data_IF_353829879361
#
_entry.id   IF_353829879361
#
_cell.length_a   1.000
_cell.length_b   1.000
_cell.length_c   1.000
_cell.angle_alpha   90.00
_cell.angle_beta   90.00
_cell.angle_gamma   90.00
#
_symmetry.space_group_name_H-M   'P 1'
#
loop_
_entity.id
_entity.type
_entity.pdbx_description
1 polymer ?
#
# COMPACT_ATOMS: atom_id res chain seq x y z
N UNK A 1 25.32 39.83 -30.15
CA UNK A 1 25.72 39.70 -29.08
C UNK A 1 24.62 37.96 -28.91
N UNK A 2 24.90 36.92 -29.76
CA UNK A 2 23.57 35.98 -30.37
C UNK A 2 23.38 35.24 -28.77
N UNK A 3 22.87 34.98 -27.82
CA UNK A 3 22.39 34.32 -26.89
C UNK A 3 22.36 33.25 -27.17
N UNK A 4 23.14 31.73 -27.17
CA UNK A 4 22.77 30.23 -27.48
C UNK A 4 22.03 29.96 -26.24
N UNK A 5 20.54 29.89 -26.26
CA UNK A 5 19.40 28.85 -25.14
C UNK A 5 20.06 27.72 -25.53
N UNK A 6 21.19 26.93 -24.63
CA UNK A 6 21.39 25.76 -23.94
C UNK A 6 20.25 24.72 -23.63
N UNK A 7 19.02 25.04 -24.56
CA UNK A 7 18.16 23.63 -23.42
C UNK A 7 19.04 22.40 -23.60
N UNK A 8 19.25 22.53 -22.20
CA UNK A 8 20.16 20.87 -22.29
C UNK A 8 19.03 20.35 -22.33
N UNK A 9 18.46 19.11 -23.12
CA UNK A 9 17.92 17.94 -23.15
C UNK A 9 18.28 17.21 -22.27
N UNK A 10 17.99 17.05 -21.30
CA UNK A 10 18.52 15.83 -20.70
C UNK A 10 18.05 14.70 -21.03
N UNK A 11 18.56 13.98 -21.29
CA UNK A 11 18.10 12.45 -22.36
C UNK A 11 18.81 11.64 -20.92
N UNK A 12 18.01 11.71 -19.71
CA UNK A 12 18.11 10.35 -18.55
C UNK A 12 17.65 9.16 -19.45
N UNK A 13 18.85 8.47 -19.88
CA UNK A 13 18.28 6.60 -19.73
C UNK A 13 18.05 7.08 -17.86
N UNK A 14 16.50 7.04 -17.82
CA UNK A 14 15.50 6.70 -16.99
C UNK A 14 15.00 5.58 -16.69
N UNK A 15 15.63 4.73 -15.66
CA UNK A 15 15.49 3.81 -15.65
C UNK A 15 13.79 3.58 -15.55
N UNK A 16 12.99 3.15 -16.45
CA UNK A 16 11.55 3.12 -16.21
C UNK A 16 10.23 2.93 -14.97
N UNK A 17 11.42 1.60 -14.46
CA UNK A 17 11.19 0.94 -13.35
C UNK A 17 11.90 1.18 -12.23
N UNK A 18 11.59 1.42 -10.69
CA UNK A 18 12.34 1.37 -9.72
C UNK A 18 12.55 0.24 -9.02
N UNK A 19 13.72 -0.91 -8.58
CA UNK A 19 13.83 -2.09 -8.53
C UNK A 19 14.67 -1.67 -6.64
N UNK A 20 15.33 -1.10 -6.31
CA UNK A 20 15.62 -0.65 -5.43
C UNK A 20 14.76 -0.32 -4.43
N UNK A 21 14.19 -0.69 -3.36
CA UNK A 21 13.22 -0.61 -3.05
C UNK A 21 13.34 -0.45 -1.05
N UNK A 22 14.45 -1.18 -1.28
CA UNK A 22 14.98 -1.72 0.37
C UNK A 22 15.13 -0.85 1.39
N UNK A 23 14.05 -0.61 2.43
CA UNK A 23 14.44 0.36 3.66
C UNK A 23 13.91 2.04 2.98
N UNK A 24 14.12 2.59 1.65
CA UNK A 24 13.24 3.47 1.14
C UNK A 24 11.83 3.79 1.30
N UNK A 25 11.49 5.06 1.72
CA UNK A 25 10.31 5.25 2.12
C UNK A 25 9.51 5.83 1.29
N UNK A 26 8.04 5.81 1.06
CA UNK A 26 7.32 6.49 -0.10
C UNK A 26 7.56 7.82 -0.07
N UNK A 27 8.08 8.54 0.65
CA UNK A 27 8.28 10.10 0.13
C UNK A 27 9.37 9.96 -0.86
N UNK A 28 10.11 9.17 -0.98
CA UNK A 28 11.38 9.45 -1.38
C UNK A 28 10.78 8.97 -3.12
N UNK A 29 9.71 8.47 -3.09
CA UNK A 29 9.43 7.62 -4.56
C UNK A 29 8.33 9.27 -4.85
N UNK A 30 7.51 9.83 -4.23
CA UNK A 30 6.94 10.95 -4.14
C UNK A 30 7.49 12.10 -5.09
N UNK A 31 8.77 12.18 -4.29
CA UNK A 31 9.90 13.26 -4.70
C UNK A 31 10.52 12.94 -6.27
N UNK A 32 10.48 11.41 -6.54
CA UNK A 32 11.00 11.04 -7.68
C UNK A 32 9.33 11.12 -8.84
N UNK A 33 8.57 10.66 -8.48
CA UNK A 33 7.47 10.95 -9.53
C UNK A 33 6.67 12.31 -9.81
N UNK A 34 7.47 13.42 -8.41
CA UNK A 34 7.19 14.86 -8.64
C UNK A 34 8.59 15.58 -9.99
N UNK A 35 9.60 14.67 -9.84
CA UNK A 35 11.07 15.16 -10.79
C UNK A 35 10.16 14.51 -12.31
N UNK A 36 9.43 13.07 -12.17
CA UNK A 36 8.99 12.74 -13.55
C UNK A 36 7.91 13.87 -14.42
N UNK A 37 7.42 14.46 -13.38
CA UNK A 37 6.10 15.31 -13.91
C UNK A 37 5.12 14.15 -13.59
N UNK A 38 5.45 13.60 -13.14
CA UNK A 38 3.75 12.28 -13.37
C UNK A 38 2.84 12.38 -12.50
N UNK A 39 1.92 12.43 -12.78
CA UNK A 39 0.05 13.04 -12.05
C UNK A 39 -0.52 11.75 -11.25
N UNK A 40 -0.71 12.69 -10.40
CA UNK A 40 -1.46 11.57 -9.15
C UNK A 40 -2.87 11.09 -9.80
N UNK A 41 -3.19 10.18 -9.15
CA UNK A 41 -4.42 9.14 -9.69
C UNK A 41 -5.09 9.76 -8.11
N UNK A 42 -6.14 9.98 -8.21
CA UNK A 42 -7.23 9.91 -7.13
C UNK A 42 -7.89 8.72 -7.57
N UNK A 43 -8.28 7.91 -6.33
CA UNK A 43 -9.52 6.75 -6.67
C UNK A 43 -10.18 6.57 -5.82
N UNK A 44 -11.28 6.46 -5.24
CA UNK A 44 -12.46 6.21 -4.24
C UNK A 44 -12.30 4.56 -4.70
N UNK A 45 -11.39 3.86 -4.58
CA UNK A 45 -11.64 2.34 -4.67
C UNK A 45 -10.57 2.19 -3.51
N UNK A 46 -11.08 1.53 -2.72
CA UNK A 46 -10.50 1.05 -1.91
C UNK A 46 -9.94 -0.27 -1.59
N UNK A 47 -7.99 -0.33 -1.60
CA UNK A 47 -7.84 -1.85 -1.91
C UNK A 47 -7.38 -2.93 -0.56
N UNK A 48 -8.35 -3.77 -0.52
CA UNK A 48 -7.76 -4.75 0.54
C UNK A 48 -6.57 -5.25 0.29
N UNK A 49 -6.03 -5.54 1.22
CA UNK A 49 -4.22 -6.21 1.48
C UNK A 49 -4.21 -6.58 2.80
N UNK A 50 -3.53 -8.22 2.98
CA UNK A 50 -3.51 -8.97 3.84
C UNK A 50 -2.17 -8.67 4.54
N UNK A 51 -1.24 -7.98 4.03
CA UNK A 51 -0.35 -7.29 4.65
C UNK A 51 -0.66 -5.80 5.47
N UNK A 52 0.02 -5.60 6.31
CA UNK A 52 0.01 -4.03 7.28
C UNK A 52 0.50 -3.33 6.21
N UNK A 53 -0.56 -2.84 5.46
CA UNK A 53 0.26 -1.83 4.44
C UNK A 53 -0.89 -0.10 4.15
N UNK A 54 -0.90 0.51 3.70
CA UNK A 54 -1.04 2.16 3.34
C UNK A 54 -2.30 1.91 1.92
N UNK A 55 -2.93 2.40 2.10
CA UNK A 55 -3.52 2.51 0.38
C UNK A 55 -2.41 3.01 -0.45
N UNK A 56 -2.54 2.10 -1.50
CA UNK A 56 -1.53 2.96 -2.43
C UNK A 56 -1.26 4.25 -2.96
N UNK A 57 -0.58 5.12 -3.04
CA UNK A 57 -0.50 6.62 -3.86
C UNK A 57 0.13 5.83 -5.10
N UNK A 58 -1.31 6.48 -5.82
CA UNK A 58 -1.07 6.43 -7.26
C UNK A 58 -0.44 7.57 -8.28
N UNK A 59 0.38 7.10 -9.33
CA UNK A 59 0.77 8.26 -10.27
C UNK A 59 0.78 7.53 -11.78
N UNK A 60 0.37 8.28 -12.65
CA UNK A 60 0.43 8.40 -13.65
C UNK A 60 1.31 8.38 -15.20
N UNK A 61 2.22 7.90 -15.87
CA UNK A 61 3.21 8.42 -16.43
C UNK A 61 2.41 7.79 -18.35
N UNK A 62 2.40 9.17 -19.06
CA UNK A 62 2.17 8.87 -20.20
C UNK A 62 2.86 8.33 -21.07
N UNK A 63 2.17 7.32 -21.57
CA UNK A 63 2.94 6.83 -22.84
C UNK A 63 2.23 7.05 -24.58
N UNK A 64 2.87 6.41 -25.55
CA UNK A 64 2.72 6.78 -27.19
C UNK A 64 1.91 5.87 -27.29
N UNK A 65 2.40 4.30 -27.65
CA UNK A 65 2.05 3.27 -28.21
C UNK A 65 0.94 1.98 -27.53
N UNK A 66 1.21 1.98 -26.26
CA UNK A 66 0.60 1.31 -25.45
C UNK A 66 -0.08 2.22 -24.17
N UNK A 67 -0.92 1.72 -22.99
CA UNK A 67 -1.79 2.35 -21.84
C UNK A 67 -0.54 2.98 -21.11
N UNK A 68 -0.87 4.31 -20.32
CA UNK A 68 -0.29 5.15 -19.65
C UNK A 68 -0.22 3.93 -18.83
N UNK A 69 0.87 4.38 -17.92
CA UNK A 69 1.42 3.57 -16.99
C UNK A 69 0.96 4.09 -16.14
N UNK A 70 0.18 3.58 -14.72
CA UNK A 70 -0.07 3.42 -13.27
C UNK A 70 1.08 3.15 -12.59
N UNK A 71 1.82 3.71 -12.03
CA UNK A 71 2.69 3.22 -10.65
C UNK A 71 1.93 3.43 -9.02
N UNK A 72 1.65 2.33 -8.68
CA UNK A 72 1.01 2.12 -7.28
C UNK A 72 2.18 1.80 -6.42
N UNK A 73 2.63 2.73 -5.73
CA UNK A 73 3.41 2.80 -4.18
C UNK A 73 2.52 2.42 -3.33
N UNK A 74 2.65 1.33 -2.42
CA UNK A 74 2.37 0.98 -0.98
C UNK A 74 3.44 0.41 -0.24
N UNK A 75 3.34 1.18 1.17
CA UNK A 75 3.95 1.08 1.82
C UNK A 75 3.58 0.63 3.26
N UNK A 76 4.13 0.17 3.97
CA UNK A 76 4.03 -0.46 5.23
C UNK A 76 3.49 1.08 6.19
N UNK A 77 2.43 0.46 6.71
CA UNK A 77 1.92 1.56 8.16
C UNK A 77 2.88 1.92 8.88
N UNK A 78 3.81 0.49 9.18
CA UNK A 78 4.89 0.84 10.81
C UNK A 78 5.66 1.88 10.46
N UNK A 79 6.24 2.10 8.84
CA UNK A 79 7.37 2.90 8.74
C UNK A 79 7.80 3.56 7.57
N UNK A 80 6.32 3.42 6.43
CA UNK A 80 6.29 3.70 5.37
C UNK A 80 7.33 3.46 4.66
N UNK A 81 8.03 2.54 5.06
CA UNK A 81 9.03 1.95 4.24
C UNK A 81 7.72 0.76 2.79
N UNK A 82 8.64 1.19 1.40
CA UNK A 82 7.94 0.45 0.29
C UNK A 82 7.76 -1.12 0.72
N UNK A 83 6.58 -1.35 0.74
CA UNK A 83 6.50 -3.32 0.94
C UNK A 83 6.33 -3.16 -0.76
N UNK A 84 5.59 -2.63 -1.30
CA UNK A 84 5.77 -3.06 -3.04
C UNK A 84 5.18 -1.62 -3.77
N UNK A 85 5.99 -1.71 -5.11
CA UNK A 85 5.70 -1.23 -5.90
C UNK A 85 4.97 -2.00 -7.20
N UNK A 86 4.36 -1.58 -7.87
CA UNK A 86 3.13 -2.12 -8.78
C UNK A 86 3.49 -1.12 -10.16
N UNK A 87 4.17 -1.70 -11.16
CA UNK A 87 3.90 -1.36 -12.12
C UNK A 87 3.03 -1.77 -13.49
N UNK A 88 2.04 -0.90 -13.39
CA UNK A 88 0.83 -1.52 -14.48
C UNK A 88 0.60 -0.89 -15.84
N UNK A 89 0.81 -1.77 -17.18
CA UNK A 89 -0.05 -0.67 -18.31
C UNK A 89 -1.41 -1.96 -18.90
N UNK A 90 -2.28 -1.07 -18.05
CA UNK A 90 -3.50 -1.90 -18.56
C UNK A 90 -4.68 -1.01 -19.13
N UNK A 91 -4.94 -1.51 -20.15
CA UNK A 91 -6.04 -1.07 -21.31
C UNK A 91 -7.57 -0.85 -20.43
N UNK A 92 -7.48 -1.73 -19.53
CA UNK A 92 -9.03 -1.41 -18.90
C UNK A 92 -9.09 -0.14 -17.73
N UNK A 93 -8.31 0.74 -17.58
CA UNK A 93 -7.83 1.84 -17.10
C UNK A 93 -8.25 2.93 -17.70
N UNK A 94 -8.25 3.01 -18.43
CA UNK A 94 -8.36 3.68 -19.50
C UNK A 94 -9.65 3.79 -20.79
N UNK A 95 -9.79 2.45 -21.32
CA UNK A 95 -10.58 2.39 -22.30
C UNK A 95 -11.51 2.11 -21.33
N UNK A 96 -12.81 2.66 -22.06
CA UNK A 96 -14.25 2.02 -21.47
C UNK A 96 -14.93 1.34 -22.41
N UNK A 97 -15.58 0.09 -22.18
CA UNK A 97 -15.90 -1.00 -22.81
C UNK A 97 -15.92 -2.07 -22.86
N UNK A 98 -16.42 -3.25 -22.98
CA UNK A 98 -16.54 -4.51 -23.29
C UNK A 98 -15.72 -5.25 -24.50
N UNK A 99 -15.49 -4.80 -25.40
CA UNK A 99 -15.19 -5.39 -26.82
C UNK A 99 -14.11 -4.05 -27.52
N UNK A 100 -13.70 -3.46 -27.22
CA UNK A 100 -12.19 -2.69 -27.38
C UNK A 100 -11.49 -3.48 -27.95
N UNK A 101 -10.94 -3.76 -29.60
CA UNK A 101 -9.87 -3.91 -29.91
C UNK A 101 -8.96 -3.47 -30.44
N UNK A 102 -7.75 -4.24 -29.95
CA UNK A 102 -6.66 -3.29 -30.31
C UNK A 102 -5.81 -3.77 -31.73
N UNK A 103 -5.05 -3.30 -32.35
CA UNK A 103 -4.73 -3.51 -33.99
C UNK A 103 -3.71 -4.47 -33.38
N UNK A 104 -3.22 -5.10 -34.18
CA UNK A 104 -1.62 -6.11 -34.38
C UNK A 104 -0.19 -5.53 -33.72
N UNK A 105 -0.65 -4.14 -34.03
CA UNK A 105 0.96 -3.39 -34.08
C UNK A 105 0.69 -3.05 -32.90
N UNK A 106 -0.42 -2.50 -31.48
CA UNK A 106 -0.75 -2.16 -29.89
C UNK A 106 -0.13 -3.38 -29.57
N UNK A 107 -0.34 -4.91 -30.24
CA UNK A 107 -0.29 -5.90 -28.96
C UNK A 107 1.40 -6.00 -29.24
N UNK A 108 1.65 -6.00 -30.64
CA UNK A 108 3.24 -6.09 -30.72
C UNK A 108 4.73 -4.93 -30.09
N UNK A 109 3.42 -4.15 -29.39
CA UNK A 109 4.29 -2.86 -28.69
C UNK A 109 4.36 -3.49 -27.11
N UNK A 110 2.77 -3.98 -26.88
CA UNK A 110 2.80 -4.57 -25.74
C UNK A 110 4.31 -5.27 -25.62
N UNK A 111 4.27 -6.34 -26.10
CA UNK A 111 5.42 -7.15 -25.97
C UNK A 111 6.94 -6.67 -25.89
N UNK A 112 7.11 -5.75 -26.72
CA UNK A 112 8.03 -4.81 -26.91
C UNK A 112 8.59 -4.76 -25.92
N UNK A 113 7.66 -4.00 -25.27
CA UNK A 113 8.02 -3.15 -23.84
C UNK A 113 7.96 -4.34 -22.44
N UNK A 114 7.32 -5.26 -22.56
CA UNK A 114 7.38 -6.18 -21.48
C UNK A 114 8.98 -7.31 -22.10
N UNK A 115 9.40 -7.28 -22.96
CA UNK A 115 10.38 -7.75 -23.47
C UNK A 115 11.67 -6.48 -23.07
N UNK A 116 11.88 -5.55 -23.19
CA UNK A 116 12.81 -4.53 -22.83
C UNK A 116 12.49 -4.21 -20.91
N UNK A 117 11.56 -4.44 -20.81
CA UNK A 117 11.20 -4.41 -19.10
C UNK A 117 12.08 -5.46 -18.95
N UNK A 118 11.94 -6.89 -18.92
CA UNK A 118 12.72 -7.75 -18.32
C UNK A 118 14.25 -8.25 -18.71
N UNK A 119 14.71 -7.64 -20.07
CA UNK A 119 16.12 -7.31 -20.02
C UNK A 119 16.92 -6.15 -19.80
N UNK A 120 16.19 -5.15 -18.95
CA UNK A 120 16.61 -4.19 -17.97
C UNK A 120 16.21 -4.69 -16.53
N UNK A 121 15.41 -5.97 -16.17
CA UNK A 121 16.05 -5.94 -14.77
C UNK A 121 16.56 -7.74 -14.80
N UNK A 122 16.81 -7.85 -15.83
CA UNK A 122 17.90 -9.24 -16.13
C UNK A 122 19.40 -8.65 -16.40
N UNK A 123 19.53 -7.54 -16.73
CA UNK A 123 20.70 -6.99 -16.74
C UNK A 123 21.67 -6.69 -15.22
N UNK A 124 20.64 -6.22 -14.17
CA UNK A 124 20.96 -5.80 -13.37
C UNK A 124 20.65 -7.01 -12.34
N UNK A 125 19.94 -8.54 -12.05
CA UNK A 125 19.61 -9.36 -10.76
C UNK A 125 19.79 -10.41 -12.05
N UNK A 126 20.19 -11.00 -12.97
CA UNK A 126 20.43 -11.85 -13.73
C UNK A 126 19.22 -12.53 -14.23
N UNK A 127 19.02 -13.98 -15.00
CA UNK A 127 18.05 -14.20 -15.73
C UNK A 127 16.59 -14.23 -14.43
N UNK A 128 15.87 -14.45 -15.24
CA UNK A 128 14.18 -14.60 -14.87
C UNK A 128 14.55 -16.31 -14.79
N UNK A 129 13.39 -17.03 -13.81
CA UNK A 129 12.56 -18.02 -14.33
C UNK A 129 11.66 -17.30 -15.03
N UNK A 130 10.93 -18.22 -16.08
CA UNK A 130 10.43 -18.00 -17.31
C UNK A 130 9.30 -19.00 -17.22
N UNK A 131 7.76 -18.39 -16.90
CA UNK A 131 6.82 -19.60 -18.21
C UNK A 131 5.82 -18.89 -18.56
N UNK A 132 5.78 -19.45 -19.45
CA UNK A 132 4.76 -19.26 -20.53
C UNK A 132 5.59 -18.55 -21.96
N UNK A 133 4.95 -18.22 -23.12
CA UNK A 133 6.04 -17.64 -24.14
C UNK A 133 4.85 -16.98 -25.35
N UNK A 134 5.47 -15.69 -25.95
CA UNK A 134 4.59 -14.72 -26.99
C UNK A 134 4.82 -14.67 -28.35
N UNK A 135 5.99 -15.77 -28.72
CA UNK A 135 6.20 -16.25 -30.34
C UNK A 135 5.04 -16.42 -31.05
N UNK A 136 3.66 -17.31 -30.66
CA UNK A 136 2.46 -17.70 -30.87
C UNK A 136 1.62 -16.75 -31.40
N UNK A 137 1.57 -15.57 -32.05
CA UNK A 137 0.60 -14.26 -31.99
C UNK A 137 -0.37 -14.79 -32.79
N UNK A 138 -1.03 -15.96 -33.25
CA UNK A 138 -2.21 -16.37 -33.34
C UNK A 138 -2.88 -17.21 -32.21
N UNK A 139 -2.62 -16.89 -31.25
CA UNK A 139 -3.42 -17.17 -29.95
C UNK A 139 -3.96 -15.87 -29.53
N UNK A 140 -3.50 -14.74 -29.86
CA UNK A 140 -4.17 -13.94 -29.37
C UNK A 140 -5.43 -13.45 -29.54
N UNK A 141 -6.44 -14.19 -30.55
CA UNK A 141 -7.26 -14.02 -30.90
C UNK A 141 -8.18 -15.21 -30.67
N UNK A 142 -7.44 -16.82 -29.91
CA UNK A 142 -8.40 -17.65 -29.24
C UNK A 142 -8.49 -17.56 -27.93
N UNK A 143 -9.29 -18.23 -27.11
CA UNK A 143 -9.58 -18.16 -25.76
C UNK A 143 -8.54 -18.60 -24.63
N UNK A 144 -7.54 -19.07 -25.59
CA UNK A 144 -6.34 -19.43 -24.51
C UNK A 144 -5.25 -18.14 -24.62
N UNK A 145 -5.12 -16.78 -25.36
CA UNK A 145 -4.57 -15.71 -25.57
C UNK A 145 -3.16 -15.94 -24.77
N UNK A 146 -2.75 -15.09 -25.12
CA UNK A 146 -1.15 -14.93 -24.68
C UNK A 146 -0.74 -14.71 -23.87
N UNK A 147 -0.04 -15.28 -22.86
CA UNK A 147 0.76 -15.08 -21.11
C UNK A 147 2.30 -15.33 -21.21
N UNK A 148 2.42 -14.84 -20.59
CA UNK A 148 4.16 -14.87 -20.20
C UNK A 148 4.98 -14.47 -18.37
N UNK A 149 5.33 -14.85 -17.67
CA UNK A 149 5.67 -14.61 -16.55
C UNK A 149 7.22 -15.05 -16.43
N UNK A 150 7.71 -13.83 -15.48
CA UNK A 150 9.20 -14.15 -15.30
C UNK A 150 9.60 -13.45 -13.66
N UNK A 151 10.13 -13.94 -12.96
CA UNK A 151 10.40 -13.91 -11.44
C UNK A 151 11.98 -14.18 -11.36
N UNK A 152 12.04 -13.03 -10.54
CA UNK A 152 13.33 -13.35 -10.18
C UNK A 152 13.64 -13.11 -8.43
N UNK A 153 13.96 -14.18 -7.69
CA UNK A 153 14.89 -14.40 -6.70
C UNK A 153 15.80 -13.65 -6.02
N UNK A 154 15.68 -11.95 -6.05
CA UNK A 154 17.00 -11.18 -6.35
C UNK A 154 17.89 -11.67 -4.40
N UNK A 155 16.96 -11.29 -3.70
CA UNK A 155 17.51 -12.54 -2.34
C UNK A 155 16.26 -12.47 -1.54
N UNK A 156 16.59 -12.63 -0.30
CA UNK A 156 15.44 -12.95 0.66
C UNK A 156 14.70 -12.17 1.09
N UNK A 157 14.84 -10.78 0.79
CA UNK A 157 14.06 -10.11 1.17
C UNK A 157 13.37 -8.76 -0.02
N UNK A 158 14.03 -9.76 -1.38
CA UNK A 158 13.52 -8.66 -2.69
C UNK A 158 13.41 -9.61 -3.96
N UNK A 159 11.70 -9.55 -3.96
CA UNK A 159 11.47 -10.52 -5.35
C UNK A 159 10.68 -9.33 -6.11
N UNK A 160 10.90 -9.75 -7.63
CA UNK A 160 10.57 -9.18 -8.76
C UNK A 160 9.44 -10.53 -9.18
N UNK A 161 8.17 -9.94 -9.33
CA UNK A 161 7.55 -10.58 -10.57
C UNK A 161 6.99 -10.15 -12.05
N UNK A 162 6.72 -10.39 -12.97
CA UNK A 162 6.38 -9.96 -13.74
C UNK A 162 5.26 -10.93 -14.51
N UNK A 163 4.31 -9.69 -15.31
CA UNK A 163 3.24 -10.88 -16.05
C UNK A 163 2.79 -9.92 -17.08
N UNK A 164 2.55 -10.56 -18.54
CA UNK A 164 1.71 -10.11 -18.88
C UNK A 164 1.16 -11.23 -19.84
N UNK A 165 0.01 -10.59 -20.08
CA UNK A 165 -1.52 -11.42 -21.04
C UNK A 165 -2.00 -10.43 -21.77
N UNK A 166 -2.00 -10.73 -23.08
CA UNK A 166 -2.89 -10.27 -24.38
C UNK A 166 -3.67 -11.40 -24.73
N UNK A 167 -5.07 -11.08 -24.61
CA UNK A 167 -6.20 -11.37 -25.62
C UNK A 167 -7.18 -10.69 -25.92
N UNK A 168 -7.52 -10.71 -27.41
CA UNK A 168 -8.80 -10.19 -28.05
C UNK A 168 -9.69 -10.58 -28.17
N UNK A 169 -9.83 -12.09 -27.76
CA UNK A 169 -11.05 -12.89 -27.45
C UNK A 169 -11.80 -12.06 -26.67
N UNK A 170 -13.43 -12.32 -27.88
CA UNK A 170 -14.62 -11.57 -27.12
C UNK A 170 -15.48 -13.03 -27.16
N UNK A 171 -16.03 -13.25 -25.95
CA UNK A 171 -17.43 -14.36 -26.23
C UNK A 171 -18.23 -13.49 -25.05
N UNK A 172 -19.74 -13.69 -25.36
CA UNK A 172 -20.45 -13.35 -24.87
C UNK A 172 -21.76 -14.44 -24.62
N UNK A 173 -21.94 -15.35 -23.75
CA UNK A 173 -22.92 -16.48 -23.55
C UNK A 173 -23.59 -16.24 -22.08
N UNK A 174 -24.54 -15.70 -22.47
CA UNK A 174 -25.47 -15.28 -21.57
C UNK A 174 -25.11 -14.13 -20.77
N UNK A 175 -24.84 -14.44 -19.14
CA UNK A 175 -24.67 -14.16 -17.90
C UNK A 175 -23.51 -14.05 -18.21
N UNK A 176 -22.20 -14.65 -18.82
CA UNK A 176 -20.84 -14.84 -18.86
C UNK A 176 -20.40 -13.97 -20.30
N UNK A 177 -19.20 -13.01 -19.94
CA UNK A 177 -18.71 -12.21 -20.71
C UNK A 177 -16.91 -12.34 -21.16
N UNK A 178 -16.71 -13.17 -21.49
CA UNK A 178 -14.97 -13.68 -21.48
C UNK A 178 -14.55 -11.86 -22.46
N UNK A 179 -13.79 -10.91 -21.85
CA UNK A 179 -13.50 -9.16 -22.24
C UNK A 179 -12.30 -9.60 -22.46
N UNK A 180 -11.77 -9.17 -23.69
CA UNK A 180 -9.86 -8.74 -23.99
C UNK A 180 -9.20 -8.20 -23.07
N UNK A 181 -8.39 -8.77 -22.85
CA UNK A 181 -7.26 -8.49 -21.64
C UNK A 181 -5.80 -8.22 -22.28
N UNK A 182 -5.36 -6.81 -21.99
CA UNK A 182 -3.92 -6.17 -22.37
C UNK A 182 -3.34 -5.62 -21.31
N UNK A 183 -2.64 -6.72 -20.40
CA UNK A 183 -1.62 -5.92 -19.16
C UNK A 183 -0.76 -6.57 -19.02
N UNK A 184 0.36 -5.18 -18.89
CA UNK A 184 1.65 -5.76 -18.37
C UNK A 184 1.31 -5.04 -16.91
N UNK A 185 1.92 -6.07 -15.99
CA UNK A 185 2.31 -6.19 -14.29
C UNK A 185 3.54 -6.48 -14.13
N UNK A 186 4.17 -5.53 -13.70
CA UNK A 186 5.44 -6.21 -12.97
C UNK A 186 5.73 -5.14 -11.43
N UNK A 187 5.77 -6.45 -10.50
CA UNK A 187 5.66 -5.79 -8.64
C UNK A 187 7.25 -6.17 -8.65
N UNK A 188 7.47 -5.56 -7.59
CA UNK A 188 9.00 -5.00 -6.69
C UNK A 188 8.44 -5.24 -5.50
N UNK A 189 8.97 -6.37 -4.76
CA UNK A 189 7.90 -6.72 -3.56
C UNK A 189 9.47 -6.44 -2.40
N UNK A 190 9.06 -6.11 -1.24
CA UNK A 190 10.02 -5.91 0.07
C UNK A 190 9.59 -7.31 0.52
N UNK A 191 10.35 -8.16 0.33
CA UNK A 191 9.96 -9.29 1.36
C UNK A 191 10.29 -9.15 2.86
N UNK A 192 10.04 -8.23 3.30
CA UNK A 192 10.81 -8.20 4.79
C UNK A 192 10.21 -8.77 5.33
N UNK A 193 10.82 -9.91 6.28
CA UNK A 193 10.06 -10.46 7.43
C UNK A 193 9.94 -9.77 8.92
N UNK A 194 8.84 -9.60 8.39
CA UNK A 194 8.10 -8.92 9.67
C UNK A 194 7.84 -9.87 11.17
N UNK A 195 8.58 -9.56 12.13
CA UNK A 195 8.57 -9.82 13.24
C UNK A 195 7.36 -9.93 13.58
N UNK A 196 6.47 -11.30 13.16
CA UNK A 196 5.11 -11.23 13.95
C UNK A 196 4.59 -9.88 14.48
N UNK A 197 3.83 -8.99 13.80
CA UNK A 197 2.87 -8.17 14.17
C UNK A 197 2.97 -6.71 14.75
N UNK A 198 4.74 -6.37 15.27
CA UNK A 198 4.90 -5.21 16.20
C UNK A 198 5.50 -4.10 14.95
N UNK A 199 4.59 -3.25 14.46
CA UNK A 199 4.91 -2.09 13.79
C UNK A 199 6.09 -0.77 14.75
N UNK A 200 5.71 -1.19 16.32
CA UNK A 200 6.34 -0.28 16.85
C UNK A 200 7.44 -1.25 17.66
N UNK A 201 8.85 -0.15 17.60
CA UNK A 201 9.70 -0.78 19.02
C UNK A 201 9.30 -1.20 19.95
N UNK A 202 9.71 -1.80 20.56
CA UNK A 202 9.01 -3.14 21.83
C UNK A 202 9.16 -2.12 22.78
N UNK A 203 10.36 -1.03 23.12
CA UNK A 203 10.29 0.08 24.46
C UNK A 203 8.90 1.21 24.31
N UNK A 204 8.54 1.34 22.91
CA UNK A 204 7.06 2.15 22.50
C UNK A 204 6.12 1.65 22.27
N UNK A 205 5.84 0.17 22.28
CA UNK A 205 4.87 -0.38 22.90
C UNK A 205 4.79 -0.58 24.50
N UNK A 206 5.82 -1.17 25.21
CA UNK A 206 5.95 -0.83 26.63
C UNK A 206 5.64 0.71 27.38
N UNK A 207 6.00 1.75 26.54
CA UNK A 207 5.64 3.15 27.03
C UNK A 207 3.82 3.00 26.74
N UNK A 208 3.58 3.02 25.75
CA UNK A 208 2.19 3.00 25.84
C UNK A 208 1.36 2.72 26.13
N UNK A 209 1.50 1.39 26.67
CA UNK A 209 0.78 0.54 27.01
C UNK A 209 0.94 0.99 28.69
N UNK A 210 2.15 1.05 29.29
CA UNK A 210 2.36 1.67 30.72
C UNK A 210 1.20 3.44 30.93
N UNK A 211 1.29 3.97 30.03
CA UNK A 211 0.67 4.96 29.65
C UNK A 211 -0.54 4.84 29.78
N UNK A 212 -1.13 4.03 28.93
CA UNK A 212 -3.04 3.79 28.62
C UNK A 212 -3.28 3.03 30.42
N UNK A 213 -2.54 2.34 31.04
CA UNK A 213 -2.78 1.93 32.32
C UNK A 213 -2.94 2.30 33.31
N UNK A 214 -2.11 3.39 33.28
CA UNK A 214 -2.28 4.52 34.03
C UNK A 214 -3.66 5.41 33.58
N UNK A 215 -3.81 5.74 32.34
CA UNK A 215 -5.25 6.17 32.04
C UNK A 215 -6.79 5.30 31.98
N UNK A 216 -6.63 4.08 32.19
CA UNK A 216 -7.56 3.43 32.49
C UNK A 216 -7.51 3.09 34.09
N UNK A 217 -6.13 3.53 35.15
CA UNK A 217 -6.61 3.47 36.56
C UNK A 217 -7.46 4.83 37.26
N UNK A 218 -6.75 6.31 36.22
CA UNK A 218 -7.59 7.38 36.50
C UNK A 218 -9.15 7.06 36.14
N UNK A 219 -9.47 6.85 35.14
CA UNK A 219 -10.90 6.28 35.00
C UNK A 219 -11.71 5.58 35.87
N UNK A 220 -11.07 4.52 36.35
CA UNK A 220 -11.61 3.71 37.19
C UNK A 220 -11.47 4.17 38.64
N UNK A 221 -11.20 5.26 38.92
CA UNK A 221 -10.81 6.25 40.69
C UNK A 221 -11.66 7.16 39.94
N UNK A 222 -12.16 7.94 38.61
CA UNK A 222 -13.12 8.82 38.49
C UNK A 222 -12.00 10.26 38.90
N UNK A 223 -10.62 9.59 38.49
CA UNK A 223 -9.52 10.97 38.83
C UNK A 223 -9.60 11.96 37.28
N UNK A 224 -11.00 12.56 36.60
CA UNK A 224 -11.16 13.07 35.59
C UNK A 224 -9.42 14.44 35.29
N UNK A 225 -9.36 15.03 36.49
CA UNK A 225 -8.32 15.52 35.73
C UNK A 225 -7.19 15.01 35.63
N UNK A 226 -6.29 13.84 36.85
CA UNK A 226 -5.41 12.65 36.20
C UNK A 226 -5.52 11.90 34.99
N UNK A 227 -6.75 11.97 34.88
CA UNK A 227 -6.57 11.13 32.85
C UNK A 227 -6.71 12.84 32.16
N UNK A 228 -6.83 13.37 32.46
CA UNK A 228 -6.84 14.43 30.96
C UNK A 228 -5.23 15.26 31.28
N UNK A 229 -4.34 14.88 32.43
CA UNK A 229 -2.96 14.69 32.14
C UNK A 229 -2.48 13.83 31.48
N UNK A 230 -2.79 12.91 31.06
CA UNK A 230 -2.26 11.84 30.50
C UNK A 230 -2.75 12.05 28.51
N UNK A 231 -3.49 12.81 28.81
CA UNK A 231 -4.01 13.12 27.22
C UNK A 231 -3.61 14.43 26.34
N UNK A 232 -3.23 14.24 25.25
CA UNK A 232 -2.26 15.83 24.11
C UNK A 232 -2.50 16.74 24.52
N UNK A 233 -2.23 17.97 24.65
CA UNK A 233 -2.19 18.95 24.97
C UNK A 233 -3.10 19.59 23.51
N UNK A 234 -3.13 18.93 22.43
CA UNK A 234 -3.95 18.86 21.29
C UNK A 234 -5.83 18.48 21.86
N UNK A 235 -5.54 17.57 22.88
CA UNK A 235 -7.01 17.34 22.83
C UNK A 235 -8.19 17.51 24.07
N UNK A 236 -6.66 17.84 25.36
CA UNK A 236 -6.69 18.01 26.76
C UNK A 236 -7.85 18.95 26.80
N UNK A 237 -7.50 20.34 26.60
CA UNK A 237 -8.32 21.33 26.54
C UNK A 237 -10.39 21.19 26.11
N UNK A 238 -10.17 20.00 24.80
CA UNK A 238 -11.45 20.20 24.45
C UNK A 238 -12.10 18.67 25.09
N UNK A 239 -11.33 17.90 26.24
CA UNK A 239 -12.11 16.72 26.07
C UNK A 239 -12.67 17.23 27.79
N UNK A 240 -14.03 16.98 28.16
CA UNK A 240 -14.77 16.76 28.98
C UNK A 240 -14.75 15.78 29.83
N UNK A 241 -15.49 16.05 31.39
CA UNK A 241 -15.87 15.17 32.15
C UNK A 241 -16.99 13.95 31.37
N UNK A 242 -17.63 14.64 31.06
CA UNK A 242 -18.73 13.62 30.60
C UNK A 242 -18.45 13.23 29.10
N UNK A 243 -17.63 13.38 28.85
CA UNK A 243 -16.72 12.64 27.60
C UNK A 243 -16.17 11.39 27.83
N UNK A 244 -15.33 11.67 29.10
CA UNK A 244 -14.66 10.77 29.74
C UNK A 244 -15.46 9.33 30.77
N UNK A 245 -16.32 10.07 31.65
CA UNK A 245 -17.40 9.12 31.64
C UNK A 245 -17.79 8.34 30.82
N UNK A 246 -18.08 8.56 29.53
CA UNK A 246 -19.05 8.03 28.56
C UNK A 246 -17.84 7.18 28.07
N UNK A 247 -16.50 7.21 28.24
CA UNK A 247 -15.53 6.44 27.52
C UNK A 247 -15.40 5.53 28.34
N UNK A 248 -15.27 5.59 29.90
CA UNK A 248 -15.45 4.63 31.25
C UNK A 248 -16.40 3.79 30.70
N UNK A 249 -17.83 3.89 30.62
CA UNK A 249 -18.95 3.45 30.29
C UNK A 249 -19.18 2.11 28.81
N UNK A 250 -17.85 2.79 28.11
CA UNK A 250 -17.74 1.76 27.39
C UNK A 250 -16.28 0.94 26.78
N UNK A 251 -15.60 1.01 28.13
CA UNK A 251 -14.45 0.07 29.10
C UNK A 251 -14.84 -0.83 29.79
N UNK A 252 -14.46 -1.98 29.56
CA UNK A 252 -13.91 -2.98 31.17
C UNK A 252 -12.94 -2.68 31.86
N UNK A 253 -13.56 -1.80 32.33
CA UNK A 253 -12.08 -0.86 33.06
C UNK A 253 -11.29 -2.28 33.62
N UNK A 254 -12.10 -3.15 34.50
CA UNK A 254 -11.48 -4.25 35.55
C UNK A 254 -11.62 -5.56 34.97
N UNK A 255 -11.34 -5.31 33.61
CA UNK A 255 -10.50 -6.62 32.83
C UNK A 255 -9.06 -6.42 32.53
N UNK A 256 -8.00 -7.44 32.62
CA UNK A 256 -7.30 -7.60 31.48
C UNK A 256 -6.96 -7.44 30.22
N UNK A 257 -6.06 -6.35 30.08
CA UNK A 257 -6.01 -6.42 28.46
C UNK A 257 -4.60 -6.82 27.60
N UNK A 258 -4.25 -6.94 26.63
CA UNK A 258 -3.06 -7.40 25.87
C UNK A 258 -2.98 -6.50 24.93
N UNK A 259 -1.54 -6.76 24.79
CA UNK A 259 -1.66 -5.76 23.47
C UNK A 259 -1.95 -7.18 22.11
N UNK A 260 -2.96 -6.50 21.07
CA UNK A 260 -3.56 -7.24 19.80
C UNK A 260 -2.83 -6.99 18.74
N UNK A 261 -2.66 -6.09 18.40
CA UNK A 261 -1.76 -4.93 17.15
C UNK A 261 -1.50 -3.73 17.23
N UNK A 262 -0.32 -3.52 17.10
CA UNK A 262 0.40 -2.37 16.69
C UNK A 262 0.70 -1.82 15.29
N UNK A 263 0.62 -0.37 15.37
CA UNK A 263 0.96 0.09 14.06
C UNK A 263 0.88 1.72 14.17
N UNK A 264 0.61 2.15 12.63
CA UNK A 264 0.14 3.87 12.82
C UNK A 264 -0.69 4.06 12.35
N UNK A 265 -1.87 5.21 12.91
CA UNK A 265 -2.81 5.44 11.74
C UNK A 265 -3.05 6.98 11.56
N UNK A 266 -3.25 7.17 10.32
CA UNK A 266 -3.11 8.37 9.20
C UNK A 266 -4.83 9.38 10.01
N UNK A 267 -4.74 10.31 10.74
CA UNK A 267 -6.15 10.92 10.95
C UNK A 267 -6.02 12.48 10.18
N UNK A 268 -7.59 12.70 10.30
CA UNK A 268 -8.23 13.28 8.79
C UNK A 268 -7.30 14.48 8.40
N UNK A 269 -6.43 15.31 9.46
CA UNK A 269 -5.51 16.58 8.97
C UNK A 269 -4.20 15.86 8.37
N UNK A 270 -4.16 14.54 8.17
CA UNK A 270 -2.61 14.50 7.15
C UNK A 270 -1.69 13.62 8.48
N UNK A 271 -1.83 14.28 9.70
CA UNK A 271 -1.17 13.04 10.86
C UNK A 271 -1.01 12.13 10.88
N UNK A 272 0.23 11.69 11.64
CA UNK A 272 -0.03 9.96 11.59
C UNK A 272 0.41 9.91 12.77
N UNK A 273 -0.21 9.15 13.85
CA UNK A 273 0.05 8.64 15.06
C UNK A 273 0.56 7.01 15.36
N UNK A 274 1.17 7.13 15.86
CA UNK A 274 1.35 5.52 17.06
C UNK A 274 0.25 4.93 17.27
N UNK A 275 -0.32 3.97 16.85
CA UNK A 275 -1.43 3.21 17.48
C UNK A 275 -0.96 2.14 18.25
N UNK A 276 -2.10 1.51 19.36
CA UNK A 276 -2.27 0.23 19.92
C UNK A 276 -2.90 -0.10 19.69
N UNK A 277 -3.76 -1.36 19.72
CA UNK A 277 -4.51 -2.11 19.69
C UNK A 277 -4.59 -2.93 20.86
N UNK A 278 -5.39 -2.98 21.82
CA UNK A 278 -5.52 -3.61 23.01
C UNK A 278 -7.29 -4.83 22.79
N UNK A 279 -6.56 -5.85 23.04
CA UNK A 279 -7.70 -7.34 23.45
C UNK A 279 -8.34 -7.44 25.11
N UNK A 280 -9.37 -7.99 25.38
CA UNK A 280 -9.44 -8.54 26.55
C UNK A 280 -8.51 -9.81 26.87
N UNK A 281 -7.76 -9.71 28.07
CA UNK A 281 -7.12 -11.21 27.67
C UNK A 281 -8.02 -12.62 27.94
N UNK A 282 -9.16 -12.80 28.30
CA UNK A 282 -9.90 -13.67 28.22
C UNK A 282 -10.41 -14.37 26.48
N UNK A 283 -10.46 -13.28 25.95
CA UNK A 283 -10.54 -13.43 24.48
C UNK A 283 -9.84 -14.76 24.10
N UNK A 284 -9.76 -15.70 23.66
CA UNK A 284 -9.01 -16.94 22.89
C UNK A 284 -9.05 -16.81 21.63
N UNK A 285 -9.95 -16.26 20.85
CA UNK A 285 -10.24 -16.07 19.21
C UNK A 285 -10.01 -14.99 19.08
N UNK A 286 -10.71 -14.41 17.81
CA UNK A 286 -10.49 -12.98 16.90
C UNK A 286 -10.96 -12.01 18.11
N UNK A 287 -10.99 -11.01 18.55
CA UNK A 287 -11.70 -10.39 19.60
C UNK A 287 -12.57 -9.76 19.20
N UNK A 288 -13.63 -9.88 20.18
CA UNK A 288 -15.16 -9.14 19.96
C UNK A 288 -15.36 -7.93 20.42
N UNK A 289 -14.57 -7.38 21.34
CA UNK A 289 -14.44 -6.12 21.92
C UNK A 289 -12.91 -5.83 21.54
N UNK A 290 -12.30 -4.24 21.42
CA UNK A 290 -11.29 -3.72 21.36
C UNK A 290 -10.83 -2.28 21.66
N UNK A 291 -9.55 -2.23 21.73
CA UNK A 291 -9.72 -0.74 22.38
C UNK A 291 -8.47 -0.01 20.81
N UNK A 292 -8.89 0.62 20.56
CA UNK A 292 -7.54 1.42 19.81
C UNK A 292 -7.12 2.63 20.32
N UNK A 293 -5.75 2.73 20.59
CA UNK A 293 -5.19 3.92 21.22
C UNK A 293 -3.80 4.93 20.41
N UNK A 294 -4.37 6.32 20.15
CA UNK A 294 -3.33 6.45 19.21
C UNK A 294 -2.64 7.50 20.39
N UNK A 295 -1.60 7.23 20.28
CA UNK A 295 -0.15 8.05 21.00
C UNK A 295 0.58 9.51 20.31
N UNK A 296 0.99 10.41 21.03
CA UNK A 296 2.19 11.12 20.63
C UNK A 296 3.38 9.85 20.83
N UNK A 297 4.61 11.06 20.06
CA UNK A 297 5.88 10.44 20.32
C UNK A 297 6.29 10.53 22.43
N UNK A 298 5.65 10.99 22.62
CA UNK A 298 6.11 11.50 24.21
C UNK A 298 5.70 10.71 24.82
N UNK A 299 4.35 9.87 24.37
CA UNK A 299 3.52 9.09 25.35
C UNK A 299 2.45 9.38 25.76
N UNK A 300 1.63 10.88 25.28
CA UNK A 300 1.01 11.44 25.50
C UNK A 300 -0.51 10.27 24.71
N UNK A 301 -1.86 10.52 25.28
CA UNK A 301 -2.83 10.06 24.30
C UNK A 301 -3.37 10.86 23.34
N UNK A 302 -3.61 10.84 22.53
CA UNK A 302 -4.00 11.77 20.97
C UNK A 302 -5.32 11.02 20.82
N UNK A 303 -5.88 9.72 21.06
CA UNK A 303 -7.33 8.97 20.76
C UNK A 303 -7.59 7.90 21.40
N UNK A 304 -8.61 7.72 21.70
CA UNK A 304 -9.01 6.84 22.11
C UNK A 304 -10.52 5.81 21.60
N UNK A 305 -10.24 4.91 21.18
CA UNK A 305 -12.08 4.34 20.36
C UNK A 305 -11.87 3.10 21.29
N UNK A 306 -12.88 2.92 21.91
CA UNK A 306 -13.39 1.35 22.20
C UNK A 306 -13.84 0.93 20.84
N UNK A 307 -14.22 -0.30 19.85
CA UNK A 307 -14.75 -0.85 18.94
C UNK A 307 -15.10 -2.11 19.17
N UNK A 308 -16.41 -2.04 19.12
CA UNK A 308 -17.28 -3.76 19.11
C UNK A 308 -17.55 -4.26 17.89
N UNK A 309 -17.11 -5.47 17.37
CA UNK A 309 -17.17 -5.98 16.24
C UNK A 309 -18.84 -6.22 16.33
N UNK A 310 -19.25 -5.22 15.23
CA UNK A 310 -20.86 -6.07 14.32
C UNK A 310 -20.85 -7.69 14.26
N UNK A 311 -21.41 -8.50 14.88
CA UNK A 311 -21.81 -9.60 14.22
C UNK A 311 -23.36 -9.37 13.14
#
# INVERSE_FOLDING_TARGET
>A
MLGILLISQFCYSQNIIQTDIQGKKLNDFIQFENKLGSKVVKTDEEYISFEPVLQPVIFERKEKEIPNLRVFYKAYKTDSVIAEILYEWDVYNFDKGENVKKPVSFNKAMIKKYEELMKEISEKYGKSTQKGDLKKLELINSDDGLERSDEWNVNSALNINSDIILSEYYEKNGMVTTSPTRKIRVYVKNERKEDDGNALAKEKISLYTIEFLKFIEKLKTSDFAGAKDLLSEKIASSTTDDMLKKLAENIHLDKQIDVFMTGFQLVNDGSQYPMVQFKYKEEVSSPKEMITVLFEDSGKIIGIKPMKRLE
#
